data_IF_139704053258
#
_entry.id   IF_139704053258
#
_cell.length_a   1.000
_cell.length_b   1.000
_cell.length_c   1.000
_cell.angle_alpha   90.00
_cell.angle_beta   90.00
_cell.angle_gamma   90.00
#
_symmetry.space_group_name_H-M   'P 1'
#
loop_
_entity.id
_entity.type
_entity.pdbx_description
1 polymer ?
#
# COMPACT_ATOMS: atom_id res chain seq x y z
N UNK A 1 -51.81 16.43 24.27
CA UNK A 1 -53.09 15.51 24.81
C UNK A 1 -52.54 14.16 24.28
N UNK A 2 -53.11 13.28 25.81
CA UNK A 2 -52.65 12.21 25.74
C UNK A 2 -51.99 10.89 25.30
N UNK A 3 -50.82 10.13 26.02
CA UNK A 3 -50.96 8.76 27.22
C UNK A 3 -52.17 7.52 26.66
N UNK A 4 -50.43 6.66 26.52
CA UNK A 4 -50.93 5.21 27.22
C UNK A 4 -49.63 4.37 26.33
N UNK A 5 -48.66 3.57 27.48
CA UNK A 5 -48.80 3.08 28.56
C UNK A 5 -49.14 1.77 28.12
N UNK A 6 -48.55 0.17 28.58
CA UNK A 6 -48.54 -0.68 29.57
C UNK A 6 -47.39 -1.59 28.93
N UNK A 7 -46.35 -1.78 29.52
CA UNK A 7 -46.14 -2.78 30.43
C UNK A 7 -46.82 -4.56 31.09
N UNK A 8 -46.22 -5.52 30.45
CA UNK A 8 -46.20 -6.53 31.48
C UNK A 8 -44.93 -7.31 31.15
N UNK A 9 -44.11 -7.65 31.52
CA UNK A 9 -43.73 -8.44 32.94
C UNK A 9 -43.53 -10.35 32.48
N UNK A 10 -42.43 -10.42 33.30
CA UNK A 10 -42.01 -12.12 33.66
C UNK A 10 -42.40 -12.71 33.95
N UNK A 11 -42.41 -14.39 33.47
CA UNK A 11 -42.07 -15.05 33.86
C UNK A 11 -40.61 -16.45 34.15
N UNK A 12 -40.43 -16.19 35.39
CA UNK A 12 -39.22 -17.25 35.36
C UNK A 12 -40.00 -18.69 35.56
N UNK A 13 -39.24 -20.18 35.32
CA UNK A 13 -39.68 -21.65 35.65
C UNK A 13 -38.16 -21.79 35.74
N UNK A 14 -37.84 -22.40 36.91
CA UNK A 14 -37.12 -23.99 37.06
C UNK A 14 -37.53 -25.38 37.31
N UNK A 15 -36.90 -25.90 36.46
CA UNK A 15 -36.40 -27.07 37.29
C UNK A 15 -35.70 -28.31 36.47
N UNK A 16 -34.97 -29.29 36.50
CA UNK A 16 -34.71 -29.75 37.74
C UNK A 16 -33.86 -31.01 37.22
N UNK A 17 -32.39 -31.41 37.80
CA UNK A 17 -31.75 -32.32 37.30
C UNK A 17 -32.00 -33.74 37.74
N UNK A 18 -31.84 -34.66 36.46
CA UNK A 18 -31.99 -36.17 37.10
C UNK A 18 -30.85 -36.64 35.99
N UNK A 19 -30.04 -37.63 36.89
CA UNK A 19 -28.54 -38.33 36.92
C UNK A 19 -29.46 -39.55 36.22
N UNK A 20 -29.32 -40.93 35.43
CA UNK A 20 -29.31 -41.98 35.70
C UNK A 20 -27.70 -42.42 34.63
N UNK A 21 -26.68 -43.49 35.73
CA UNK A 21 -26.03 -44.42 35.00
C UNK A 21 -26.30 -45.85 34.39
N UNK A 22 -26.01 -45.81 33.73
CA UNK A 22 -25.85 -46.96 32.65
C UNK A 22 -24.82 -47.68 32.23
N UNK A 23 -24.14 -48.36 33.34
CA UNK A 23 -23.24 -49.03 32.45
C UNK A 23 -23.09 -50.18 31.58
N UNK A 24 -22.57 -50.41 30.52
CA UNK A 24 -22.77 -51.47 29.08
C UNK A 24 -21.80 -51.50 28.67
N UNK A 25 -20.80 -52.61 28.99
CA UNK A 25 -20.02 -53.01 28.35
C UNK A 25 -20.14 -54.13 27.13
N UNK A 26 -19.90 -53.78 25.54
CA UNK A 26 -19.72 -55.03 24.72
C UNK A 26 -18.54 -54.52 23.96
N UNK A 27 -17.41 -54.68 23.88
CA UNK A 27 -16.45 -55.43 22.73
C UNK A 27 -16.72 -55.49 21.11
N UNK A 28 -15.33 -54.21 20.26
CA UNK A 28 -15.73 -54.01 18.93
C UNK A 28 -14.76 -53.54 18.72
N UNK A 29 -13.04 -54.04 18.46
CA UNK A 29 -12.34 -53.49 17.74
C UNK A 29 -12.77 -52.64 15.92
N UNK A 30 -12.59 -51.37 16.30
CA UNK A 30 -11.91 -50.70 15.20
C UNK A 30 -11.36 -50.06 15.33
N UNK A 31 -9.70 -50.06 14.71
CA UNK A 31 -8.42 -48.67 14.62
C UNK A 31 -9.13 -47.69 13.27
N UNK A 32 -9.81 -46.72 14.09
CA UNK A 32 -9.60 -45.18 13.19
C UNK A 32 -8.25 -44.71 13.94
N UNK A 33 -7.50 -44.32 13.13
CA UNK A 33 -6.09 -43.55 13.07
C UNK A 33 -6.61 -41.78 13.99
N UNK A 34 -7.28 -41.77 15.16
CA UNK A 34 -7.16 -40.66 15.44
C UNK A 34 -5.83 -39.80 16.27
N UNK A 35 -5.16 -39.08 14.93
CA UNK A 35 -4.46 -38.24 15.21
C UNK A 35 -4.24 -37.87 16.81
N UNK A 36 -3.06 -38.05 16.94
CA UNK A 36 -2.41 -37.49 18.50
C UNK A 36 -2.49 -36.22 18.55
N UNK A 37 -3.82 -35.01 18.86
CA UNK A 37 -3.45 -33.90 19.78
C UNK A 37 -3.16 -33.92 20.78
N UNK A 38 -1.51 -33.68 20.91
CA UNK A 38 -1.35 -33.00 22.28
C UNK A 38 -2.63 -31.97 23.27
N UNK A 39 -2.94 -32.77 24.15
CA UNK A 39 -3.92 -31.70 24.73
C UNK A 39 -3.41 -30.14 25.47
N UNK A 40 -2.38 -30.34 25.61
CA UNK A 40 -1.63 -29.04 26.65
C UNK A 40 -1.02 -28.08 25.72
N UNK A 41 -1.58 -27.82 24.20
CA UNK A 41 -0.91 -26.69 24.06
C UNK A 41 -1.96 -25.43 24.00
N UNK A 42 -1.73 -24.65 24.46
CA UNK A 42 -3.13 -22.97 25.04
C UNK A 42 -3.20 -22.42 23.50
N UNK A 43 -4.87 -22.22 23.30
CA UNK A 43 -4.93 -22.24 22.09
C UNK A 43 -4.86 -20.20 22.24
N UNK A 44 -3.77 -19.66 20.82
CA UNK A 44 -3.04 -18.29 21.29
C UNK A 44 -4.13 -17.61 19.76
N UNK A 45 -4.37 -16.75 20.08
CA UNK A 45 -5.21 -15.84 18.93
C UNK A 45 -3.97 -14.66 18.33
N UNK A 46 -4.03 -14.55 17.46
CA UNK A 46 -3.12 -13.29 17.07
C UNK A 46 -4.06 -12.70 16.27
N UNK A 47 -3.99 -10.96 16.46
CA UNK A 47 -5.00 -9.77 16.29
C UNK A 47 -4.09 -9.38 14.86
N UNK A 48 -4.75 -9.30 13.87
CA UNK A 48 -3.87 -8.76 12.77
C UNK A 48 -4.86 -8.09 12.13
N UNK A 49 -3.85 -7.04 12.03
CA UNK A 49 -4.91 -5.67 11.02
C UNK A 49 -4.17 -5.46 9.93
N UNK A 50 -4.77 -5.23 8.72
CA UNK A 50 -4.48 -4.77 7.46
C UNK A 50 -5.05 -3.73 6.87
N UNK A 51 -4.37 -3.45 5.71
CA UNK A 51 -5.12 -2.43 4.81
C UNK A 51 -6.38 -2.83 3.51
N UNK A 52 -6.61 -3.55 3.73
CA UNK A 52 -6.96 -4.58 2.30
C UNK A 52 -8.19 -4.83 2.63
N UNK A 53 -9.62 -4.16 2.60
CA UNK A 53 -10.81 -4.08 3.15
C UNK A 53 -11.54 -4.45 1.79
N UNK A 54 -11.67 -4.69 0.31
CA UNK A 54 -11.85 -4.94 -0.69
C UNK A 54 -12.33 -6.38 -0.52
N UNK A 55 -12.89 -6.86 -1.45
CA UNK A 55 -14.00 -7.96 -1.17
C UNK A 55 -12.45 -9.23 -1.80
N UNK A 56 -12.25 -9.00 -3.21
CA UNK A 56 -11.07 -9.91 -3.38
C UNK A 56 -9.95 -9.97 -2.58
N UNK A 57 -9.70 -8.80 -2.03
CA UNK A 57 -8.78 -8.92 -1.05
C UNK A 57 -8.66 -9.45 0.08
N UNK A 58 -9.80 -9.60 0.72
CA UNK A 58 -10.38 -10.07 1.95
C UNK A 58 -10.67 -11.62 1.44
N UNK A 59 -11.05 -12.08 1.01
CA UNK A 59 -11.38 -13.04 0.30
C UNK A 59 -9.87 -13.92 0.34
N UNK A 60 -8.62 -13.31 -0.23
CA UNK A 60 -7.10 -13.75 0.09
C UNK A 60 -7.22 -13.83 0.81
N UNK A 61 -6.88 -13.28 2.19
CA UNK A 61 -6.50 -13.65 3.11
C UNK A 61 -7.52 -14.41 4.34
N UNK A 62 -8.30 -14.25 3.68
CA UNK A 62 -9.57 -15.55 4.52
C UNK A 62 -9.09 -16.73 4.46
N UNK A 63 -8.87 -17.26 3.18
CA UNK A 63 -8.40 -18.41 2.26
C UNK A 63 -6.75 -18.58 3.04
N UNK A 64 -6.37 -17.44 2.75
CA UNK A 64 -4.26 -17.99 3.46
C UNK A 64 -4.62 -17.90 4.77
N UNK A 65 -5.08 -17.45 5.74
CA UNK A 65 -5.62 -17.68 7.31
C UNK A 65 -6.19 -18.96 7.51
N UNK A 66 -7.33 -19.48 6.69
CA UNK A 66 -7.77 -20.84 6.73
C UNK A 66 -6.52 -21.99 7.00
N UNK A 67 -5.64 -21.87 5.71
CA UNK A 67 -4.78 -23.08 5.41
C UNK A 67 -3.69 -22.67 6.41
N UNK A 68 -3.12 -21.74 6.44
CA UNK A 68 -2.48 -21.41 7.77
C UNK A 68 -2.76 -21.81 9.01
N UNK A 69 -3.82 -22.04 9.72
CA UNK A 69 -4.84 -22.43 10.95
C UNK A 69 -4.73 -23.34 10.80
N UNK A 70 -5.09 -24.13 9.72
CA UNK A 70 -5.22 -25.66 9.21
C UNK A 70 -3.81 -26.52 9.65
N UNK A 71 -2.61 -25.95 9.45
CA UNK A 71 -1.45 -26.52 9.58
C UNK A 71 -0.65 -26.13 11.32
N UNK A 72 -1.50 -24.93 11.57
CA UNK A 72 -1.58 -24.83 13.16
C UNK A 72 -2.32 -24.62 13.70
N UNK A 73 -3.42 -25.53 14.45
CA UNK A 73 -4.33 -25.40 14.87
C UNK A 73 -4.46 -25.04 16.38
N UNK A 74 -3.55 -24.58 17.19
CA UNK A 74 -3.11 -23.81 18.12
C UNK A 74 -3.38 -22.27 17.98
N UNK A 75 -3.09 -22.19 17.05
CA UNK A 75 -2.91 -20.51 16.32
C UNK A 75 -3.97 -20.14 15.50
N UNK A 76 -4.45 -19.27 16.14
CA UNK A 76 -6.12 -18.54 15.91
C UNK A 76 -5.21 -16.94 15.18
N UNK A 77 -5.94 -16.54 14.12
CA UNK A 77 -5.94 -15.36 13.39
C UNK A 77 -7.24 -14.72 13.29
N UNK A 78 -7.21 -13.62 14.06
CA UNK A 78 -8.21 -12.59 14.36
C UNK A 78 -7.95 -11.28 13.33
N UNK A 79 -8.16 -11.03 12.07
CA UNK A 79 -8.52 -10.02 11.22
C UNK A 79 -9.23 -9.27 11.56
N UNK A 80 -8.72 -7.76 11.29
CA UNK A 80 -9.36 -6.64 11.04
C UNK A 80 -8.97 -5.82 9.66
N UNK A 81 -9.47 -5.44 9.03
CA UNK A 81 -9.16 -4.56 7.67
C UNK A 81 -10.26 -3.49 7.95
N UNK A 82 -8.91 -2.10 7.18
CA UNK A 82 -9.31 -0.92 7.44
C UNK A 82 -8.66 -0.60 5.93
N UNK A 83 -9.37 0.64 5.04
CA UNK A 83 -9.29 1.33 3.69
C UNK A 83 -7.77 2.12 4.26
N UNK A 84 -7.60 2.66 3.12
CA UNK A 84 -6.34 3.56 2.88
C UNK A 84 -5.83 4.58 3.89
N UNK A 85 -6.84 5.58 4.29
CA UNK A 85 -7.06 6.73 4.85
C UNK A 85 -7.22 6.36 6.57
N UNK A 86 -8.61 5.11 6.67
CA UNK A 86 -8.82 4.94 8.03
C UNK A 86 -7.93 4.24 8.14
N UNK A 87 -6.77 3.54 7.92
CA UNK A 87 -6.17 2.69 8.71
C UNK A 87 -4.90 3.70 9.67
N UNK A 88 -4.34 4.48 9.08
CA UNK A 88 -3.43 5.40 9.23
C UNK A 88 -3.84 6.07 10.74
N UNK A 89 -5.28 6.58 11.51
CA UNK A 89 -5.17 6.61 12.31
C UNK A 89 -5.90 5.98 13.23
N UNK A 90 -6.66 4.50 13.00
CA UNK A 90 -7.03 3.76 13.62
C UNK A 90 -5.84 2.85 14.21
N UNK A 91 -4.83 2.06 13.28
CA UNK A 91 -3.18 1.92 13.60
C UNK A 91 -3.27 2.37 14.84
N UNK A 92 -2.91 3.96 14.79
CA UNK A 92 -2.48 4.54 16.20
C UNK A 92 -3.50 4.49 17.41
N UNK A 93 -4.42 4.58 17.43
CA UNK A 93 -5.39 3.89 18.45
C UNK A 93 -5.54 2.82 18.73
N UNK A 94 -6.10 1.52 17.93
CA UNK A 94 -5.34 1.19 18.54
C UNK A 94 -4.23 0.19 19.66
N UNK A 95 -2.98 0.69 18.98
CA UNK A 95 -1.73 0.27 19.17
C UNK A 95 -1.50 0.96 20.91
N UNK A 96 -2.36 2.09 21.65
CA UNK A 96 -2.57 2.52 22.50
C UNK A 96 -4.07 1.72 23.72
N UNK A 97 -4.23 0.92 23.38
CA UNK A 97 -5.78 0.47 23.52
C UNK A 97 -5.68 -1.20 24.39
N UNK A 98 -6.64 -1.70 24.69
CA UNK A 98 -6.29 -2.74 25.66
C UNK A 98 -6.56 -4.14 23.72
N UNK A 99 -7.24 -3.63 23.25
CA UNK A 99 -7.54 -4.17 21.71
C UNK A 99 -6.25 -3.81 20.96
N UNK A 100 -5.15 -3.54 21.08
CA UNK A 100 -4.00 -3.39 20.62
C UNK A 100 -4.06 -4.87 19.92
N UNK A 101 -3.83 -4.59 18.08
CA UNK A 101 -3.16 -5.59 17.05
C UNK A 101 -1.48 -6.59 17.41
N UNK A 102 -1.29 -7.28 16.92
CA UNK A 102 0.12 -8.34 17.39
C UNK A 102 0.61 -8.04 16.72
N UNK A 103 -0.30 -7.56 15.16
CA UNK A 103 0.71 -7.72 14.14
C UNK A 103 -0.17 -6.26 13.03
N UNK A 104 0.49 -5.28 12.78
CA UNK A 104 -0.38 -3.99 11.98
C UNK A 104 0.36 -4.06 11.18
N UNK A 105 -0.48 -3.32 9.92
CA UNK A 105 0.38 -2.32 8.73
C UNK A 105 1.20 -1.11 8.99
N UNK A 106 2.11 -0.99 8.00
CA UNK A 106 2.28 0.21 7.83
C UNK A 106 3.34 0.40 6.12
N UNK A 107 3.61 1.68 5.49
CA UNK A 107 4.18 1.74 4.49
C UNK A 107 5.96 1.57 4.81
N UNK A 108 6.82 1.18 4.21
CA UNK A 108 8.27 1.70 4.79
C UNK A 108 8.79 3.33 4.79
N UNK A 109 9.89 3.67 5.09
CA UNK A 109 10.19 4.89 5.20
C UNK A 109 9.89 5.75 6.81
N UNK A 110 9.54 6.76 6.79
CA UNK A 110 9.55 6.96 8.33
C UNK A 110 8.18 6.84 8.48
N UNK A 111 7.40 6.10 7.85
CA UNK A 111 5.91 5.85 9.01
C UNK A 111 6.69 4.76 9.54
N UNK A 112 7.47 3.96 9.36
CA UNK A 112 8.38 2.80 10.16
C UNK A 112 9.27 3.56 10.98
N UNK A 113 9.55 4.63 11.32
CA UNK A 113 10.54 5.14 12.16
C UNK A 113 9.39 5.43 13.27
N UNK A 114 8.17 6.10 12.98
CA UNK A 114 6.94 6.50 14.05
C UNK A 114 6.67 5.68 14.92
N UNK A 115 6.65 4.38 14.48
CA UNK A 115 6.42 3.55 15.19
C UNK A 115 7.87 2.70 16.13
N UNK A 116 8.99 2.80 15.70
CA UNK A 116 10.22 2.73 16.44
C UNK A 116 10.12 3.57 17.67
N UNK A 117 10.09 5.09 17.31
CA UNK A 117 10.15 6.30 18.02
C UNK A 117 8.95 6.47 19.35
N UNK A 118 7.93 5.76 18.66
CA UNK A 118 7.04 5.69 20.39
C UNK A 118 6.88 4.10 21.13
N UNK A 119 8.03 3.40 20.76
CA UNK A 119 8.10 1.70 21.19
C UNK A 119 6.65 1.09 21.21
N UNK A 120 6.25 1.52 20.14
CA UNK A 120 5.08 0.39 19.40
C UNK A 120 5.44 -0.33 18.72
N UNK A 121 6.60 -0.60 17.86
CA UNK A 121 7.65 -1.48 17.39
C UNK A 121 8.39 -2.40 17.83
N UNK A 122 8.62 -3.96 17.44
CA UNK A 122 9.07 -4.66 18.01
C UNK A 122 10.35 -5.27 16.90
N UNK A 123 11.48 -4.81 17.57
CA UNK A 123 13.15 -5.12 16.31
C UNK A 123 12.62 -6.92 16.71
N UNK A 124 13.00 -7.07 14.63
CA UNK A 124 12.52 -8.29 14.21
C UNK A 124 13.67 -8.95 13.82
N UNK A 125 14.89 -8.02 13.87
CA UNK A 125 16.33 -8.86 13.58
C UNK A 125 16.56 -9.99 13.78
N UNK A 126 16.58 -10.71 15.05
CA UNK A 126 17.09 -11.47 15.80
C UNK A 126 16.53 -13.19 14.68
N UNK A 127 14.61 -12.86 14.51
CA UNK A 127 14.33 -13.94 14.01
C UNK A 127 14.54 -14.10 12.22
N UNK A 128 15.18 -13.03 11.87
CA UNK A 128 15.98 -12.58 10.47
C UNK A 128 17.21 -12.89 10.71
N UNK A 129 18.04 -12.78 11.90
CA UNK A 129 19.11 -13.48 11.66
C UNK A 129 19.44 -14.94 11.99
N UNK A 130 18.81 -15.33 12.84
CA UNK A 130 18.22 -16.66 13.35
C UNK A 130 17.58 -17.79 11.87
N UNK A 131 17.25 -17.20 11.06
CA UNK A 131 16.77 -18.22 9.66
C UNK A 131 16.74 -17.36 8.18
N UNK A 132 18.37 -17.59 8.03
CA UNK A 132 18.96 -17.31 7.19
C UNK A 132 18.25 -17.23 5.70
N UNK A 133 18.01 -18.59 5.88
CA UNK A 133 16.93 -19.11 4.30
C UNK A 133 15.62 -18.18 3.76
N UNK A 134 14.75 -17.65 5.43
CA UNK A 134 13.74 -16.69 4.87
C UNK A 134 14.55 -15.27 4.89
N UNK A 135 15.49 -15.28 5.58
CA UNK A 135 15.65 -13.76 5.33
C UNK A 135 16.24 -13.95 3.99
N UNK A 136 17.18 -14.73 2.93
CA UNK A 136 18.01 -14.58 1.78
C UNK A 136 16.51 -15.23 0.85
N UNK A 137 15.15 -15.11 1.02
CA UNK A 137 13.82 -15.61 0.21
C UNK A 137 13.63 -14.16 0.00
N UNK A 138 13.53 -13.02 0.20
CA UNK A 138 13.62 -11.77 0.44
C UNK A 138 14.63 -11.36 -1.20
N UNK A 139 13.73 -10.01 -2.13
CA UNK A 139 14.16 -8.97 -2.90
C UNK A 139 15.12 -8.32 -1.99
N UNK A 140 16.61 -8.15 -2.04
CA UNK A 140 17.32 -7.45 -1.36
C UNK A 140 16.83 -6.12 -1.05
N UNK A 141 16.28 -5.17 -1.94
CA UNK A 141 15.67 -4.18 -1.85
C UNK A 141 14.58 -3.94 -1.26
N UNK A 142 13.53 -4.59 -1.36
CA UNK A 142 12.72 -4.55 -0.60
C UNK A 142 12.59 -4.94 1.15
N UNK A 143 13.47 -5.97 1.42
CA UNK A 143 13.85 -5.81 3.00
C UNK A 143 15.09 -4.81 3.67
N UNK A 144 15.73 -4.49 2.61
CA UNK A 144 16.31 -3.33 3.03
C UNK A 144 15.42 -1.95 3.77
N UNK A 145 14.28 -1.82 2.90
CA UNK A 145 13.39 -0.92 3.44
C UNK A 145 12.69 -0.74 4.92
N UNK A 146 12.96 -2.18 5.13
CA UNK A 146 12.61 -2.41 6.31
C UNK A 146 13.25 -1.87 7.77
N UNK A 147 14.58 -1.71 7.10
CA UNK A 147 15.48 -1.56 8.03
C UNK A 147 15.77 -0.13 8.48
N UNK A 148 15.52 0.41 10.24
CA UNK A 148 15.67 1.54 10.64
C UNK A 148 16.81 1.65 11.62
N UNK A 149 17.74 2.22 11.57
CA UNK A 149 18.88 2.39 12.60
C UNK A 149 19.67 0.97 12.82
N UNK A 150 20.03 0.41 11.76
CA UNK A 150 20.54 -0.73 11.73
C UNK A 150 19.68 -2.44 12.13
N UNK A 151 18.32 -1.91 12.58
CA UNK A 151 17.35 -3.03 12.61
C UNK A 151 16.38 -3.31 11.85
N UNK A 152 16.20 -4.53 12.06
CA UNK A 152 14.62 -4.49 11.04
C UNK A 152 13.70 -4.47 12.21
N UNK A 153 12.58 -3.75 11.56
CA UNK A 153 11.04 -3.39 12.38
C UNK A 153 10.08 -3.93 11.65
N UNK A 154 9.85 -3.93 10.31
CA UNK A 154 8.69 -4.73 9.77
C UNK A 154 9.28 -6.12 8.63
N UNK A 155 8.12 -6.72 8.21
CA UNK A 155 8.34 -7.36 6.72
C UNK A 155 7.42 -6.83 6.11
N UNK A 156 8.27 -6.68 4.54
CA UNK A 156 7.31 -6.73 3.55
C UNK A 156 6.66 -7.39 3.12
N UNK A 157 5.27 -7.17 2.59
CA UNK A 157 4.76 -7.97 2.47
C UNK A 157 4.13 -8.27 0.77
N UNK A 158 4.25 -7.32 0.07
CA UNK A 158 3.92 -6.90 -1.39
C UNK A 158 4.86 -5.54 -1.29
N UNK A 159 5.19 -5.24 -3.37
CA UNK A 159 5.31 -3.55 -3.09
C UNK A 159 4.64 -3.31 -4.45
N UNK A 160 4.47 -1.98 -4.62
CA UNK A 160 3.85 -1.59 -5.49
C UNK A 160 4.58 -0.38 -6.16
N UNK A 161 4.28 -0.19 -7.58
CA UNK A 161 4.86 1.04 -8.18
C UNK A 161 3.77 1.41 -8.88
N UNK A 162 4.03 3.01 -9.36
CA UNK A 162 3.57 3.54 -10.44
C UNK A 162 4.16 3.69 -11.95
N UNK A 163 2.32 3.56 -12.38
CA UNK A 163 2.53 3.37 -13.96
C UNK A 163 1.35 4.07 -14.53
N UNK A 164 2.11 5.02 -15.67
CA UNK A 164 0.44 5.27 -16.40
C UNK A 164 -0.26 4.32 -17.23
N UNK A 165 -1.50 4.13 -16.83
CA UNK A 165 -2.30 3.33 -17.68
C UNK A 165 -3.29 3.94 -18.55
N UNK A 166 -3.35 3.64 -20.07
CA UNK A 166 -4.15 4.67 -21.03
C UNK A 166 -5.05 3.29 -21.59
N UNK A 167 -6.01 4.11 -21.49
CA UNK A 167 -7.17 3.46 -23.07
C UNK A 167 -6.82 3.47 -24.20
N UNK A 168 -6.65 2.17 -24.64
CA UNK A 168 -6.24 2.31 -26.24
C UNK A 168 -7.33 2.41 -27.22
N UNK A 169 -8.48 2.23 -27.02
CA UNK A 169 -9.38 2.96 -27.76
C UNK A 169 -9.70 4.37 -27.85
N UNK A 170 -8.99 5.04 -27.23
CA UNK A 170 -8.63 6.51 -26.70
C UNK A 170 -7.90 7.17 -27.38
N UNK A 171 -6.59 6.33 -27.08
CA UNK A 171 -5.51 6.59 -27.89
C UNK A 171 -5.81 6.19 -29.35
N UNK A 172 -6.38 5.22 -29.94
CA UNK A 172 -6.13 4.80 -31.33
C UNK A 172 -7.54 6.49 -31.81
N UNK A 173 -8.50 6.23 -31.12
CA UNK A 173 -9.80 7.20 -31.95
C UNK A 173 -8.99 8.59 -31.91
N UNK A 174 -7.29 9.60 -30.87
CA UNK A 174 -6.96 10.76 -31.08
C UNK A 174 -5.75 10.75 -31.77
N UNK A 175 -5.41 9.02 -32.66
CA UNK A 175 -4.54 8.60 -33.32
C UNK A 175 -2.94 8.58 -32.85
N UNK A 176 -3.16 8.58 -30.97
CA UNK A 176 -2.01 8.24 -30.49
C UNK A 176 -1.35 6.98 -31.08
N UNK A 177 0.16 6.65 -31.37
CA UNK A 177 0.35 5.26 -32.01
C UNK A 177 0.77 4.90 -30.74
N UNK A 178 1.68 5.55 -30.21
CA UNK A 178 3.14 4.75 -29.18
C UNK A 178 2.84 5.98 -27.97
N UNK A 179 3.03 5.30 -27.14
CA UNK A 179 2.95 5.48 -25.38
C UNK A 179 3.98 6.61 -25.45
N UNK A 180 3.73 7.65 -24.88
CA UNK A 180 4.78 9.10 -24.72
C UNK A 180 6.13 8.80 -24.05
N UNK A 181 6.95 9.10 -24.18
CA UNK A 181 8.62 8.90 -23.91
C UNK A 181 9.37 10.02 -23.55
N UNK A 182 8.73 10.98 -23.47
CA UNK A 182 9.07 12.41 -23.14
C UNK A 182 7.80 13.28 -22.38
N UNK A 183 8.49 14.54 -21.15
CA UNK A 183 7.12 15.08 -20.60
C UNK A 183 6.26 15.66 -21.53
N UNK A 184 7.15 16.45 -22.71
CA UNK A 184 6.62 17.12 -23.95
C UNK A 184 6.02 15.87 -24.95
N UNK A 185 6.28 15.19 -25.89
CA UNK A 185 5.29 13.73 -25.71
C UNK A 185 3.90 13.78 -24.99
N UNK A 186 4.22 13.75 -23.74
CA UNK A 186 3.10 13.36 -22.85
C UNK A 186 1.62 14.74 -22.61
N UNK A 187 2.35 16.10 -23.04
CA UNK A 187 1.52 16.75 -23.21
C UNK A 187 0.97 16.89 -24.43
N UNK A 188 1.80 16.97 -25.67
CA UNK A 188 1.13 16.56 -27.00
C UNK A 188 0.01 15.56 -27.40
N UNK A 189 0.26 14.33 -26.42
CA UNK A 189 -0.37 13.62 -26.43
C UNK A 189 -1.82 13.89 -25.53
N UNK A 190 -1.66 14.73 -24.37
CA UNK A 190 -3.02 15.39 -23.76
C UNK A 190 -3.95 16.38 -24.57
N UNK A 191 -2.95 17.26 -25.43
CA UNK A 191 -3.74 17.96 -26.08
C UNK A 191 -4.24 17.51 -27.07
N UNK A 192 -4.11 16.35 -27.75
CA UNK A 192 -4.55 15.51 -28.72
C UNK A 192 -6.16 14.85 -28.16
N UNK A 193 -5.94 14.29 -27.13
CA UNK A 193 -7.21 13.79 -26.42
C UNK A 193 -8.38 14.51 -26.30
N UNK A 194 -7.90 15.99 -25.14
CA UNK A 194 -8.51 16.96 -25.06
C UNK A 194 -9.41 17.32 -26.09
N UNK A 195 -8.59 17.86 -27.45
CA UNK A 195 -9.38 18.12 -28.80
C UNK A 195 -10.54 17.58 -28.77
N UNK A 196 -10.34 16.05 -28.81
CA UNK A 196 -11.76 15.20 -29.04
C UNK A 196 -12.47 15.04 -28.05
N UNK A 197 -12.27 16.06 -27.06
CA UNK A 197 -13.12 15.91 -25.85
C UNK A 197 -13.03 15.37 -24.82
N UNK A 198 -12.30 14.21 -24.52
CA UNK A 198 -12.04 13.31 -24.04
C UNK A 198 -11.35 14.15 -22.82
N UNK A 199 -11.20 13.60 -21.32
CA UNK A 199 -10.27 13.59 -20.24
C UNK A 199 -9.57 13.13 -20.65
N UNK A 200 -8.01 13.79 -20.67
CA UNK A 200 -6.32 13.30 -20.83
C UNK A 200 -6.01 12.14 -19.62
N UNK A 201 -6.16 12.76 -18.20
CA UNK A 201 -5.77 12.00 -17.45
C UNK A 201 -6.73 12.15 -16.06
N UNK A 202 -7.04 11.25 -15.62
CA UNK A 202 -7.89 11.41 -14.36
C UNK A 202 -7.13 11.44 -13.46
N UNK A 203 -7.50 12.06 -12.52
CA UNK A 203 -6.85 12.23 -11.24
C UNK A 203 -8.31 12.97 -9.83
N UNK A 204 -7.44 12.16 -9.08
CA UNK A 204 -8.57 11.90 -7.59
C UNK A 204 -7.69 12.65 -6.95
N UNK A 205 -7.40 14.01 -6.33
CA UNK A 205 -7.18 14.76 -5.18
C UNK A 205 -7.69 15.37 -4.26
N UNK A 206 -8.72 14.41 -3.42
CA UNK A 206 -9.24 14.62 -2.83
C UNK A 206 -8.43 14.38 -1.58
N UNK A 207 -7.70 12.91 -1.83
CA UNK A 207 -6.63 12.56 -1.52
C UNK A 207 -5.20 13.27 -1.95
N UNK A 208 -4.68 14.32 -1.23
CA UNK A 208 -3.28 14.73 -1.73
C UNK A 208 -2.35 14.02 -2.01
N UNK A 209 -2.32 12.53 -1.24
CA UNK A 209 -0.89 11.84 -2.05
C UNK A 209 -0.81 11.29 -3.33
N UNK A 210 -2.18 11.47 -4.31
CA UNK A 210 -2.26 11.38 -5.51
C UNK A 210 -1.51 12.18 -6.42
N UNK A 211 -1.52 13.87 -6.28
CA UNK A 211 -0.73 14.77 -6.70
C UNK A 211 0.61 13.89 -5.99
N UNK A 212 1.27 14.15 -4.93
CA UNK A 212 2.04 13.63 -4.21
C UNK A 212 2.91 12.55 -4.81
N UNK A 213 2.71 11.28 -5.15
CA UNK A 213 3.16 10.39 -6.11
C UNK A 213 3.74 11.02 -7.27
N UNK A 214 3.19 11.80 -8.01
CA UNK A 214 3.65 12.43 -9.59
C UNK A 214 4.45 13.06 -8.66
N UNK A 215 4.48 14.04 -7.88
CA UNK A 215 6.08 14.93 -7.12
C UNK A 215 7.04 13.81 -6.53
N UNK A 216 7.06 12.63 -6.53
CA UNK A 216 7.84 11.69 -5.87
C UNK A 216 8.67 11.30 -7.49
N UNK A 217 7.53 11.03 -8.15
CA UNK A 217 8.54 11.18 -9.60
C UNK A 217 9.17 12.15 -10.01
N UNK A 218 8.83 13.29 -9.94
CA UNK A 218 9.25 14.65 -10.48
C UNK A 218 10.35 15.27 -10.11
N UNK A 219 10.20 15.13 -8.36
CA UNK A 219 11.57 15.72 -7.74
C UNK A 219 12.60 14.28 -7.94
N UNK A 220 12.18 13.17 -8.15
CA UNK A 220 13.91 11.99 -8.51
C UNK A 220 14.36 12.54 -9.95
N UNK A 221 13.24 12.59 -10.58
CA UNK A 221 13.83 13.29 -11.85
C UNK A 221 14.72 14.58 -12.01
N UNK A 222 13.79 16.00 -11.59
CA UNK A 222 14.18 16.73 -11.47
C UNK A 222 15.53 17.56 -10.20
N UNK A 223 15.31 16.98 -9.29
CA UNK A 223 16.26 16.84 -8.20
C UNK A 223 17.54 16.29 -7.81
N UNK A 224 18.76 16.61 -7.89
CA UNK A 224 20.18 15.98 -7.82
C UNK A 224 19.43 14.93 -6.49
N UNK A 225 19.64 13.45 -6.65
CA UNK A 225 19.33 12.77 -5.60
C UNK A 225 20.54 12.82 -4.21
N UNK A 226 21.54 13.35 -4.03
CA UNK A 226 22.09 13.91 -3.15
C UNK A 226 21.71 15.25 -2.04
N UNK A 227 20.91 16.20 -3.17
CA UNK A 227 20.08 16.95 -2.44
C UNK A 227 18.42 16.63 -1.67
N UNK A 228 18.11 15.77 -2.56
CA UNK A 228 17.27 14.98 -2.10
C UNK A 228 17.37 14.16 -0.68
N UNK A 229 18.04 13.47 -0.73
CA UNK A 229 18.78 12.86 0.77
C UNK A 229 18.93 13.72 1.50
N UNK A 230 19.33 14.85 1.53
CA UNK A 230 19.77 15.58 2.54
C UNK A 230 18.61 16.36 3.11
N UNK A 231 17.69 16.53 2.40
CA UNK A 231 16.29 17.10 2.23
C UNK A 231 15.21 16.44 3.30
N UNK A 232 15.56 14.94 2.60
CA UNK A 232 14.68 14.02 3.13
C UNK A 232 14.96 13.56 4.72
N UNK A 233 16.00 12.85 5.03
CA UNK A 233 16.79 13.19 6.08
C UNK A 233 16.74 14.19 7.17
N UNK A 234 16.31 15.76 6.42
CA UNK A 234 16.62 16.69 7.19
C UNK A 234 18.08 17.20 7.45
N UNK A 235 19.05 16.34 7.31
CA UNK A 235 20.43 17.48 7.17
C UNK A 235 20.29 18.47 6.67
N UNK A 236 19.57 18.95 5.61
CA UNK A 236 19.13 20.26 4.87
C UNK A 236 17.88 20.34 5.04
N UNK A 237 17.35 21.76 5.53
CA UNK A 237 16.21 21.83 6.13
C UNK A 237 15.69 22.75 5.04
N UNK A 238 17.00 23.35 4.10
CA UNK A 238 16.09 24.28 3.25
C UNK A 238 15.91 23.39 1.51
N UNK A 239 14.81 23.34 1.27
CA UNK A 239 14.03 23.10 0.31
C UNK A 239 14.66 23.73 -0.91
N UNK A 240 15.61 24.31 -0.95
CA UNK A 240 15.79 25.48 -2.04
C UNK A 240 16.45 25.12 -3.42
N UNK A 241 16.26 23.71 -4.06
CA UNK A 241 16.66 22.94 -5.57
C UNK A 241 15.46 23.82 -6.21
N UNK A 242 15.37 24.36 -7.27
CA UNK A 242 14.37 24.85 -8.03
C UNK A 242 13.57 23.85 -8.49
N UNK A 243 13.80 22.36 -8.82
CA UNK A 243 13.22 21.31 -9.07
C UNK A 243 12.23 20.83 -8.36
N UNK A 244 12.34 20.93 -7.13
CA UNK A 244 10.84 21.14 -6.53
C UNK A 244 9.66 21.85 -6.73
N UNK A 245 9.95 23.25 -6.59
CA UNK A 245 9.32 24.11 -7.25
C UNK A 245 8.49 24.26 -8.86
N UNK A 246 9.41 23.35 -9.37
CA UNK A 246 9.49 23.41 -10.90
C UNK A 246 8.40 21.98 -11.07
N UNK A 247 8.48 21.12 -10.23
CA UNK A 247 7.46 19.89 -10.46
C UNK A 247 6.01 20.22 -9.64
N UNK A 248 5.89 21.31 -8.48
CA UNK A 248 4.35 21.50 -8.42
C UNK A 248 4.14 22.14 -9.30
N UNK A 249 5.18 23.42 -10.38
CA UNK A 249 4.31 24.41 -11.37
C UNK A 249 4.01 23.50 -12.35
N UNK A 250 4.74 22.22 -12.67
CA UNK A 250 4.41 21.36 -13.81
C UNK A 250 3.00 21.41 -13.61
N UNK A 251 2.91 20.14 -12.42
CA UNK A 251 1.70 19.92 -12.07
C UNK A 251 0.41 20.99 -12.39
N UNK A 252 0.85 22.04 -11.84
CA UNK A 252 -0.35 23.32 -11.79
C UNK A 252 -0.60 23.61 -13.74
N UNK A 253 0.42 23.49 -13.85
CA UNK A 253 0.02 24.01 -15.72
C UNK A 253 -0.52 23.42 -16.33
N UNK A 254 -0.28 21.57 -16.20
CA UNK A 254 -1.25 20.66 -16.48
C UNK A 254 -2.96 20.49 -16.02
N UNK A 255 -3.09 21.14 -15.07
CA UNK A 255 -4.38 21.49 -14.87
C UNK A 255 -4.86 22.69 -15.47
N UNK A 256 -4.15 23.71 -15.55
CA UNK A 256 -4.27 25.03 -15.82
C UNK A 256 -5.07 24.64 -17.84
N UNK A 257 -3.91 23.69 -18.79
CA UNK A 257 -4.24 23.14 -19.70
C UNK A 257 -5.49 22.48 -19.76
N UNK A 258 -6.01 22.34 -18.64
CA UNK A 258 -6.87 21.53 -18.73
C UNK A 258 -6.75 19.73 -19.24
N UNK A 259 -5.67 19.30 -18.86
CA UNK A 259 -5.81 18.09 -19.02
C UNK A 259 -5.88 17.43 -18.03
N UNK A 260 -6.57 17.35 -16.59
CA UNK A 260 -7.22 16.74 -15.88
C UNK A 260 -8.68 17.33 -15.47
N UNK A 261 -9.31 15.79 -14.86
CA UNK A 261 -10.50 16.30 -14.81
C UNK A 261 -10.73 17.65 -14.07
N UNK A 262 -11.99 18.72 -14.31
CA UNK A 262 -12.20 20.02 -13.26
C UNK A 262 -11.92 19.83 -12.53
N UNK A 263 -12.63 18.87 -11.54
CA UNK A 263 -13.17 18.36 -10.00
C UNK A 263 -12.15 17.96 -9.17
N UNK A 264 -10.49 17.77 -9.63
CA UNK A 264 -9.67 16.93 -9.52
C UNK A 264 -9.92 17.00 -7.67
N UNK A 265 -10.06 18.43 -7.11
CA UNK A 265 -9.50 18.41 -5.69
C UNK A 265 -11.24 17.69 -4.88
N UNK A 266 -11.90 17.48 -5.51
CA UNK A 266 -13.27 16.92 -4.89
C UNK A 266 -13.73 15.69 -5.36
N UNK A 267 -12.60 15.17 -6.41
CA UNK A 267 -12.76 13.61 -6.23
C UNK A 267 -12.34 12.91 -5.89
N UNK A 268 -12.76 11.52 -5.26
CA UNK A 268 -11.95 10.61 -4.77
C UNK A 268 -10.83 9.49 -5.55
N UNK A 269 -10.08 8.76 -5.30
CA UNK A 269 -9.16 8.03 -6.06
C UNK A 269 -9.96 6.90 -6.89
N UNK A 270 -10.86 6.74 -6.24
CA UNK A 270 -12.09 5.47 -6.75
C UNK A 270 -12.86 5.66 -7.96
N UNK A 271 -12.79 7.14 -7.86
CA UNK A 271 -14.07 7.67 -8.81
C UNK A 271 -13.18 8.35 -9.77
N UNK A 272 -11.94 8.66 -9.68
CA UNK A 272 -10.58 8.65 -10.43
C UNK A 272 -10.61 7.14 -12.09
N UNK A 273 -10.21 6.14 -11.20
CA UNK A 273 -10.39 5.30 -12.11
C UNK A 273 -11.02 4.78 -12.43
N UNK A 274 -12.64 4.78 -11.67
CA UNK A 274 -14.10 4.59 -12.64
C UNK A 274 -14.21 5.30 -13.76
N UNK A 275 -13.36 6.39 -13.82
CA UNK A 275 -13.23 7.72 -15.27
C UNK A 275 -12.39 6.63 -16.46
N UNK A 276 -11.61 5.89 -15.90
CA UNK A 276 -10.73 5.04 -17.20
C UNK A 276 -11.61 3.78 -17.15
N UNK A 277 -11.88 3.17 -16.84
CA UNK A 277 -12.70 2.06 -16.58
C UNK A 277 -14.10 2.16 -17.51
N UNK A 278 -14.57 2.93 -17.26
CA UNK A 278 -15.92 3.66 -18.22
C UNK A 278 -15.54 4.37 -19.67
N UNK A 279 -14.52 4.45 -19.87
CA UNK A 279 -13.72 5.68 -21.20
C UNK A 279 -13.95 6.75 -20.91
N UNK A 280 -14.42 7.47 -20.13
CA UNK A 280 -14.83 8.97 -20.08
C UNK A 280 -13.09 10.20 -19.63
N UNK A 281 -11.86 9.03 -19.62
CA UNK A 281 -10.49 9.48 -19.42
C UNK A 281 -9.63 8.37 -20.37
N UNK A 282 -8.36 9.08 -20.69
CA UNK A 282 -7.79 8.60 -21.29
C UNK A 282 -6.84 7.53 -20.54
N UNK A 283 -5.88 8.68 -19.38
CA UNK A 283 -5.22 8.04 -18.81
C UNK A 283 -5.41 8.25 -17.01
N UNK A 284 -4.19 7.45 -16.44
CA UNK A 284 -4.58 7.86 -14.90
C UNK A 284 -2.97 7.39 -14.05
N UNK A 285 -2.43 7.98 -13.51
CA UNK A 285 -1.49 7.35 -13.16
C UNK A 285 -1.47 6.43 -12.09
N UNK A 286 -1.26 5.08 -11.60
CA UNK A 286 -1.78 4.00 -11.29
C UNK A 286 -0.88 3.22 -10.62
N UNK A 287 -1.23 2.42 -9.70
CA UNK A 287 -0.32 1.52 -8.68
C UNK A 287 -0.98 0.32 -9.50
N UNK A 288 0.20 -0.38 -9.64
CA UNK A 288 0.42 -1.84 -10.31
C UNK A 288 -0.61 -2.80 -9.59
N UNK A 289 -0.75 -2.38 -8.29
CA UNK A 289 -1.74 -3.59 -7.27
C UNK A 289 -3.20 -3.53 -7.84
N UNK A 290 -3.81 -2.61 -8.99
CA UNK A 290 -5.11 -2.39 -9.26
C UNK A 290 -5.15 -2.30 -10.92
N UNK A 291 -3.59 -2.91 -11.65
CA UNK A 291 -4.26 -3.52 -12.91
C UNK A 291 -5.40 -4.63 -13.37
N UNK A 292 -5.47 -5.68 -12.03
CA UNK A 292 -6.43 -6.04 -12.48
C UNK A 292 -7.83 -5.45 -12.72
N UNK A 293 -8.32 -4.28 -12.29
CA UNK A 293 -9.67 -3.89 -12.44
C UNK A 293 -9.36 -2.62 -13.72
N UNK A 294 -8.58 -2.40 -14.35
CA UNK A 294 -8.37 -2.30 -15.76
C UNK A 294 -8.67 -3.66 -16.83
N UNK A 295 -7.86 -4.63 -16.40
CA UNK A 295 -8.01 -5.76 -17.29
C UNK A 295 -9.33 -6.20 -17.22
N UNK A 296 -10.16 -6.36 -16.19
CA UNK A 296 -11.33 -6.58 -15.95
C UNK A 296 -12.57 -5.46 -16.80
N UNK A 297 -12.54 -4.58 -16.41
CA UNK A 297 -13.36 -3.42 -17.08
C UNK A 297 -13.01 -3.50 -18.80
N UNK A 298 -11.80 -3.65 -18.82
CA UNK A 298 -11.41 -3.04 -20.56
C UNK A 298 -10.82 -4.43 -21.51
N UNK A 299 -10.93 -5.42 -20.68
CA UNK A 299 -10.47 -6.47 -21.52
C UNK A 299 -9.07 -6.64 -21.34
N UNK A 300 -8.37 -7.53 -21.52
CA UNK A 300 -6.92 -7.92 -22.02
C UNK A 300 -6.01 -6.94 -23.14
N UNK A 301 -6.38 -6.48 -24.01
CA UNK A 301 -6.24 -5.68 -25.15
C UNK A 301 -6.64 -4.32 -24.86
N UNK A 302 -7.48 -4.08 -24.09
CA UNK A 302 -8.39 -2.68 -24.20
C UNK A 302 -7.24 -1.41 -23.62
N UNK A 303 -6.35 -1.69 -22.76
CA UNK A 303 -5.42 -1.32 -22.05
C UNK A 303 -4.00 -1.20 -22.58
N UNK A 304 -3.16 -0.22 -21.87
CA UNK A 304 -1.68 -0.60 -21.56
C UNK A 304 -1.02 0.26 -20.65
N UNK A 305 0.00 0.33 -20.49
CA UNK A 305 0.60 0.60 -19.34
C UNK A 305 2.05 1.34 -20.41
N UNK A 306 2.82 2.34 -19.25
CA UNK A 306 3.82 2.79 -19.44
C UNK A 306 4.33 3.84 -18.29
N UNK A 307 5.68 3.84 -17.97
CA UNK A 307 6.28 4.72 -17.07
C UNK A 307 5.89 6.40 -17.38
N UNK A 308 6.12 7.34 -15.93
CA UNK A 308 5.48 8.75 -16.33
C UNK A 308 6.68 8.91 -16.60
N UNK A 309 6.51 9.77 -17.72
CA UNK A 309 8.05 10.16 -19.10
C UNK A 309 8.66 11.29 -17.93
N UNK A 310 10.03 10.70 -18.45
CA UNK A 310 11.18 12.02 -17.69
C UNK A 310 11.27 13.41 -18.38
N UNK A 311 11.89 14.13 -17.72
CA UNK A 311 11.47 15.56 -17.96
C UNK A 311 12.75 15.94 -18.97
N UNK A 312 12.98 16.74 -19.94
CA UNK A 312 14.06 16.30 -20.72
C UNK A 312 15.39 17.53 -20.52
N UNK A 313 16.57 17.21 -19.97
CA UNK A 313 17.26 18.12 -19.69
C UNK A 313 17.45 17.77 -18.18
N UNK A 314 16.23 17.19 -17.22
CA UNK A 314 16.43 17.00 -15.49
C UNK A 314 18.22 16.64 -15.45
N UNK A 315 18.09 16.99 -13.99
CA UNK A 315 19.59 17.01 -12.96
C UNK A 315 19.25 15.96 -12.41
N UNK A 316 18.39 15.19 -12.14
CA UNK A 316 17.88 14.16 -11.40
C UNK A 316 18.62 12.64 -11.63
N UNK A 317 17.97 11.45 -10.99
CA UNK A 317 17.99 10.11 -11.41
C UNK A 317 16.90 9.93 -12.43
N UNK A 318 17.70 8.66 -13.32
CA UNK A 318 16.85 8.45 -14.66
C UNK A 318 17.01 7.23 -14.36
N UNK A 319 15.11 6.55 -14.56
CA UNK A 319 14.97 4.85 -14.55
C UNK A 319 14.68 4.60 -13.66
N UNK A 320 14.51 5.44 -12.33
CA UNK A 320 14.19 5.18 -11.44
C UNK A 320 12.67 4.74 -11.02
N UNK A 321 12.12 4.14 -10.11
CA UNK A 321 10.89 3.71 -10.18
C UNK A 321 10.29 4.52 -9.11
N UNK A 322 9.38 4.99 -9.21
CA UNK A 322 8.27 5.21 -8.06
C UNK A 322 7.58 4.29 -7.62
N UNK A 323 7.81 4.10 -6.22
CA UNK A 323 7.20 3.05 -5.68
C UNK A 323 7.62 2.50 -3.86
N UNK A 324 7.28 1.70 -3.84
CA UNK A 324 7.50 1.16 -2.41
C UNK A 324 7.30 0.04 -1.52
N UNK A 325 7.52 -0.61 -1.04
CA UNK A 325 6.76 -1.82 -0.54
C UNK A 325 5.56 -1.54 0.79
N UNK A 326 4.83 -2.42 0.74
CA UNK A 326 3.97 -2.64 1.61
C UNK A 326 4.12 -3.71 3.06
N UNK A 327 4.30 -3.10 4.48
CA UNK A 327 4.75 -3.78 5.42
C UNK A 327 3.99 -4.36 6.54
N UNK A 328 4.01 -5.69 7.51
CA UNK A 328 3.93 -5.36 8.61
C UNK A 328 4.55 -5.33 9.76
N UNK A 329 4.04 -4.86 10.90
CA UNK A 329 5.01 -4.87 11.68
C UNK A 329 4.89 -5.66 13.03
N UNK A 330 5.19 -6.10 14.20
CA UNK A 330 5.05 -6.60 15.38
C UNK A 330 4.47 -6.01 16.71
N UNK A 331 3.57 -6.11 16.87
CA UNK A 331 3.79 -4.88 18.22
C UNK A 331 5.03 -5.48 19.21
N UNK A 332 5.44 -4.43 20.27
CA UNK A 332 6.32 -4.56 21.38
C UNK A 332 5.79 -5.29 22.30
N UNK A 333 4.68 -5.08 22.12
CA UNK A 333 3.39 -5.42 23.40
C UNK A 333 2.74 -6.76 23.05
N UNK A 334 3.32 -7.47 22.06
CA UNK A 334 3.00 -8.90 21.67
C UNK A 334 3.06 -9.74 22.89
N UNK A 335 1.97 -10.45 23.30
CA UNK A 335 2.18 -11.72 23.93
C UNK A 335 2.38 -12.81 23.49
N UNK A 336 2.38 -12.64 22.30
CA UNK A 336 2.58 -14.08 21.23
C UNK A 336 3.68 -13.09 19.97
N UNK A 337 4.75 -12.74 19.93
CA UNK A 337 6.04 -12.57 18.84
C UNK A 337 6.17 -13.67 17.77
N UNK A 338 6.25 -14.90 18.51
CA UNK A 338 6.66 -15.83 18.04
C UNK A 338 5.47 -16.42 17.23
N UNK A 339 4.26 -16.85 17.48
CA UNK A 339 3.06 -17.29 16.55
C UNK A 339 3.17 -15.56 15.48
N UNK A 340 2.85 -14.35 15.92
CA UNK A 340 3.39 -13.39 15.18
C UNK A 340 3.96 -13.68 14.20
N UNK A 341 5.48 -13.71 13.94
CA UNK A 341 6.82 -14.19 13.78
C UNK A 341 6.33 -15.15 12.29
N UNK A 342 5.83 -16.33 13.26
CA UNK A 342 4.97 -17.64 12.41
C UNK A 342 4.48 -17.51 10.76
N UNK A 343 3.43 -16.42 11.58
CA UNK A 343 2.72 -16.23 10.20
C UNK A 343 2.85 -15.11 9.60
N UNK A 344 3.64 -14.19 9.65
CA UNK A 344 4.39 -13.35 8.71
C UNK A 344 5.59 -13.74 7.70
N UNK A 345 6.00 -15.19 8.24
CA UNK A 345 6.89 -16.01 7.88
C UNK A 345 6.13 -16.95 6.73
N UNK A 346 4.95 -17.29 6.84
CA UNK A 346 4.13 -18.08 6.34
C UNK A 346 3.12 -17.16 5.31
N UNK A 347 3.25 -15.66 5.65
CA UNK A 347 2.80 -14.59 4.54
C UNK A 347 3.64 -14.61 3.69
N UNK A 348 5.05 -14.68 3.48
CA UNK A 348 6.12 -14.41 2.88
C UNK A 348 6.39 -15.35 1.97
N UNK A 349 5.89 -16.81 2.15
CA UNK A 349 6.44 -18.06 1.32
C UNK A 349 6.07 -18.05 0.25
N UNK A 350 6.67 -19.13 -0.89
CA UNK A 350 6.90 -18.68 -2.26
C UNK A 350 4.60 -18.96 -2.84
N UNK A 351 4.58 -20.36 -1.82
CA UNK A 351 2.76 -20.42 -1.92
C UNK A 351 1.89 -19.33 -2.13
N UNK A 352 2.10 -18.39 -0.39
CA UNK A 352 1.62 -16.97 -0.74
C UNK A 352 1.85 -16.28 -1.63
N UNK A 353 3.16 -16.08 -1.79
CA UNK A 353 3.33 -14.76 -2.79
C UNK A 353 3.01 -15.60 -4.33
N UNK A 354 3.67 -15.99 -4.45
CA UNK A 354 2.62 -16.86 -5.79
C UNK A 354 1.25 -16.67 -5.95
N UNK A 355 0.61 -16.94 -4.97
CA UNK A 355 -1.23 -16.74 -5.14
C UNK A 355 -1.21 -15.94 -4.92
N UNK A 356 -0.34 -14.43 -4.37
CA UNK A 356 -1.15 -13.10 -3.89
C UNK A 356 -1.09 -12.45 -5.63
N UNK A 357 -0.04 -12.89 -6.15
CA UNK A 357 0.74 -12.56 -7.80
C UNK A 357 -0.84 -12.98 -8.26
N UNK A 358 -0.86 -13.99 -8.57
CA UNK A 358 -2.27 -14.50 -9.45
C UNK A 358 -3.52 -14.42 -9.28
N UNK A 359 -3.80 -13.90 -7.87
CA UNK A 359 -5.69 -14.23 -7.39
C UNK A 359 -5.21 -12.16 -7.87
N UNK A 360 -4.58 -11.55 -6.92
CA UNK A 360 -4.61 -10.09 -7.03
C UNK A 360 -3.80 -9.39 -7.88
N UNK A 361 -2.65 -9.63 -8.63
CA UNK A 361 -1.97 -8.65 -9.10
C UNK A 361 -0.78 -8.18 -8.83
N UNK A 362 -0.57 -8.28 -7.55
CA UNK A 362 0.15 -7.59 -6.60
C UNK A 362 1.48 -8.12 -6.77
N UNK A 363 2.64 -7.24 -6.73
CA UNK A 363 4.14 -7.63 -6.95
C UNK A 363 4.89 -8.67 -5.73
N UNK A 364 5.41 -9.45 -5.71
CA UNK A 364 6.39 -10.36 -5.01
C UNK A 364 7.20 -9.53 -4.25
N UNK A 365 7.68 -9.63 -2.88
CA UNK A 365 8.43 -9.03 -2.13
C UNK A 365 9.54 -10.32 -2.19
N UNK A 366 9.68 -11.14 -2.33
CA UNK A 366 10.33 -12.11 -2.57
C UNK A 366 11.08 -13.37 -4.11
N UNK A 367 12.26 -13.64 -3.72
CA UNK A 367 12.48 -13.81 -5.54
C UNK A 367 11.83 -15.49 -5.65
N UNK A 368 10.32 -15.37 -5.51
CA UNK A 368 9.68 -16.48 -6.52
C UNK A 368 9.50 -16.36 -7.48
N UNK A 369 9.37 -17.60 -7.78
CA UNK A 369 9.81 -17.93 -9.43
C UNK A 369 7.59 -18.41 -9.82
N UNK A 370 7.32 -17.49 -10.77
CA UNK A 370 5.91 -16.83 -10.63
C UNK A 370 6.10 -17.60 -12.64
N UNK A 371 4.81 -18.31 -12.99
CA UNK A 371 4.42 -18.69 -13.69
C UNK A 371 3.33 -17.92 -14.46
N UNK A 372 4.62 -17.18 -15.70
CA UNK A 372 3.93 -16.06 -16.50
C UNK A 372 2.34 -16.14 -17.22
N UNK A 373 2.18 -17.83 -17.54
CA UNK A 373 0.59 -17.98 -17.90
C UNK A 373 -0.49 -17.25 -17.18
N UNK A 374 -0.39 -17.22 -15.64
CA UNK A 374 -1.43 -17.25 -15.00
C UNK A 374 -1.03 -15.32 -14.46
N UNK A 375 -0.60 -14.72 -14.92
CA UNK A 375 -0.12 -13.53 -14.57
C UNK A 375 -1.10 -12.22 -15.16
N UNK A 376 -1.39 -11.53 -14.64
CA UNK A 376 -2.34 -9.95 -15.91
C UNK A 376 -1.27 -9.74 -16.65
N UNK A 377 -1.69 -9.33 -18.00
CA UNK A 377 -0.60 -8.73 -18.99
C UNK A 377 0.02 -7.66 -18.46
N UNK A 378 1.47 -7.69 -18.74
CA UNK A 378 2.28 -6.60 -18.25
C UNK A 378 2.98 -6.69 -17.16
N UNK A 379 2.36 -7.93 -16.11
CA UNK A 379 3.07 -7.84 -14.83
C UNK A 379 4.28 -8.27 -15.25
N UNK A 380 4.64 -9.42 -16.10
CA UNK A 380 6.36 -10.00 -15.87
C UNK A 380 7.06 -8.55 -16.70
N UNK A 381 6.33 -7.93 -17.21
CA UNK A 381 7.37 -6.88 -17.99
C UNK A 381 7.33 -5.68 -17.12
N UNK A 382 6.93 -5.10 -15.95
CA UNK A 382 6.82 -4.72 -14.85
C UNK A 382 7.95 -4.87 -13.99
N UNK A 383 7.80 -6.51 -13.64
CA UNK A 383 8.55 -7.41 -12.87
C UNK A 383 9.76 -7.21 -13.15
N UNK A 384 10.14 -7.59 -14.93
CA UNK A 384 11.52 -7.58 -15.19
C UNK A 384 12.43 -5.83 -15.07
N UNK A 385 11.17 -4.91 -15.43
CA UNK A 385 11.47 -3.26 -15.33
C UNK A 385 12.18 -3.07 -14.05
N UNK A 386 11.04 -3.40 -12.87
CA UNK A 386 11.84 -3.28 -11.83
C UNK A 386 12.84 -3.66 -11.16
N UNK A 387 13.24 -5.38 -11.50
CA UNK A 387 14.74 -5.64 -11.07
C UNK A 387 15.53 -5.29 -11.92
N UNK A 388 15.42 -4.50 -12.80
CA UNK A 388 16.69 -3.90 -14.04
C UNK A 388 16.90 -2.33 -13.77
N UNK A 389 15.87 -2.01 -12.55
CA UNK A 389 15.72 -0.58 -12.51
C UNK A 389 17.26 0.10 -11.81
N UNK A 390 17.76 0.93 -11.68
CA UNK A 390 18.94 1.44 -10.65
C UNK A 390 18.57 2.10 -9.52
N UNK A 391 17.11 2.03 -8.91
CA UNK A 391 16.38 1.76 -7.52
C UNK A 391 15.38 2.45 -7.40
N UNK A 392 14.51 2.70 -6.23
CA UNK A 392 13.10 3.10 -6.07
C UNK A 392 13.01 4.47 -5.61
N UNK A 393 12.45 5.15 -6.14
CA UNK A 393 12.20 6.42 -5.35
C UNK A 393 10.75 6.13 -4.56
N UNK A 394 11.13 5.82 -3.16
CA UNK A 394 10.13 6.01 -2.00
C UNK A 394 8.95 6.87 -1.64
N UNK A 395 7.66 7.16 -1.47
CA UNK A 395 6.67 7.58 -1.68
C UNK A 395 6.94 8.69 -1.03
N UNK A 396 6.84 10.12 -1.40
CA UNK A 396 7.35 10.94 -0.85
C UNK A 396 6.74 11.35 0.79
N UNK A 397 5.75 11.04 1.07
CA UNK A 397 4.63 11.15 2.40
C UNK A 397 5.04 10.08 2.86
N UNK A 398 5.54 9.35 2.65
CA UNK A 398 6.38 8.29 3.40
C UNK A 398 7.58 8.20 4.11
N UNK A 399 8.47 8.92 3.29
CA UNK A 399 10.14 9.22 3.59
C UNK A 399 10.39 10.69 4.27
N UNK A 400 9.55 11.47 4.57
CA UNK A 400 9.68 12.71 4.95
C UNK A 400 9.34 12.61 6.26
N UNK A 401 9.68 13.32 7.09
CA UNK A 401 9.06 13.26 8.37
C UNK A 401 7.68 13.46 8.40
N UNK A 402 6.28 13.05 9.33
CA UNK A 402 5.34 12.99 9.42
C UNK A 402 4.64 15.07 8.88
N UNK A 403 5.29 15.56 9.98
CA UNK A 403 4.63 16.88 9.83
C UNK A 403 5.10 17.69 8.91
N UNK A 404 6.56 17.73 7.98
CA UNK A 404 6.72 18.04 6.91
C UNK A 404 6.35 17.65 5.61
N UNK A 405 5.34 15.91 5.58
CA UNK A 405 4.78 15.42 4.68
C UNK A 405 3.73 16.43 4.64
N UNK A 406 2.91 16.47 5.81
CA UNK A 406 1.16 16.70 6.20
C UNK A 406 1.90 18.21 5.34
N UNK A 407 2.43 18.90 5.51
CA UNK A 407 2.60 20.65 4.97
C UNK A 407 3.03 20.42 3.67
N UNK A 408 3.56 19.46 2.99
CA UNK A 408 3.85 19.02 1.32
C UNK A 408 2.42 18.58 0.68
N UNK A 409 1.94 17.36 1.48
CA UNK A 409 0.31 17.53 1.19
C UNK A 409 -0.86 18.39 0.95
N UNK A 410 -0.51 19.27 1.71
CA UNK A 410 -1.23 20.28 2.06
C UNK A 410 -0.63 21.40 0.65
N UNK A 411 -0.06 21.21 0.23
CA UNK A 411 0.75 22.37 -0.60
C UNK A 411 0.32 21.40 -2.28
N UNK A 412 -0.03 19.70 -2.45
CA UNK A 412 -0.32 19.29 -3.41
C UNK A 412 -1.67 19.53 -3.32
N UNK A 413 -2.79 19.60 -2.59
CA UNK A 413 -3.89 20.55 -3.10
C UNK A 413 -3.97 21.95 -3.34
N UNK A 414 -3.34 23.05 -2.15
CA UNK A 414 -3.32 24.11 -2.82
C UNK A 414 -2.36 24.76 -4.37
N UNK A 415 -1.72 23.53 -5.08
CA UNK A 415 -1.06 23.69 -5.79
C UNK A 415 -2.29 23.90 -7.17
N UNK A 416 -3.50 23.42 -7.17
CA UNK A 416 -4.43 23.38 -7.49
C UNK A 416 -5.51 24.71 -7.61
N UNK A 417 -5.13 25.25 -6.52
CA UNK A 417 -5.74 26.39 -6.68
C UNK A 417 -4.93 27.89 -6.64
N UNK A 418 -4.57 28.20 -6.26
CA UNK A 418 -3.64 30.13 -6.61
C UNK A 418 -1.99 29.86 -5.86
N UNK A 419 -1.79 28.54 -5.07
CA UNK A 419 -0.67 28.44 -4.60
C UNK A 419 0.49 28.41 -5.72
N UNK A 420 1.77 28.99 -5.76
CA UNK A 420 2.68 28.32 -6.54
C UNK A 420 3.83 27.77 -6.04
N UNK A 421 5.03 27.14 -6.75
CA UNK A 421 5.31 25.88 -6.50
C UNK A 421 6.40 26.32 -4.89
N UNK A 422 6.85 27.91 -5.39
CA UNK A 422 7.96 28.57 -4.59
C UNK A 422 7.53 28.90 -3.41
N UNK A 423 5.85 29.35 -2.98
CA UNK A 423 5.27 29.60 -1.88
C UNK A 423 5.12 28.23 -1.11
N UNK A 424 4.71 26.72 -1.96
CA UNK A 424 5.00 25.61 -1.12
C UNK A 424 6.11 25.38 -0.68
N UNK A 425 7.23 25.26 -1.58
CA UNK A 425 8.45 24.91 -0.86
C UNK A 425 9.29 25.89 -0.05
N UNK A 426 8.94 27.19 0.50
CA UNK A 426 8.59 28.10 1.42
C UNK A 426 8.29 27.85 2.69
N UNK A 427 7.00 26.74 2.68
CA UNK A 427 6.54 26.16 3.70
C UNK A 427 7.17 25.47 4.08
N UNK A 428 7.30 24.39 3.09
CA UNK A 428 8.01 23.14 3.90
C UNK A 428 9.28 23.24 4.02
N UNK A 429 10.23 24.41 3.74
CA UNK A 429 11.45 24.17 4.34
C UNK A 429 11.20 24.96 6.07
N UNK A 430 9.92 25.81 6.03
CA UNK A 430 9.81 26.41 7.25
C UNK A 430 9.55 25.21 8.43
N UNK A 431 8.47 24.69 7.91
CA UNK A 431 8.19 23.53 8.95
C UNK A 431 9.24 22.48 8.88
N UNK A 432 10.30 22.14 7.98
CA UNK A 432 11.21 21.46 8.00
C UNK A 432 12.22 21.81 9.06
N UNK A 433 12.31 22.85 9.21
CA UNK A 433 13.13 24.11 10.30
C UNK A 433 12.89 23.64 11.57
N UNK A 434 11.67 23.78 11.86
CA UNK A 434 10.81 23.74 12.84
C UNK A 434 11.04 21.74 13.24
N UNK A 435 10.89 21.18 12.58
CA UNK A 435 10.68 19.85 13.38
C UNK A 435 12.24 19.38 13.47
N UNK A 436 13.49 20.10 12.96
CA UNK A 436 14.78 19.96 13.41
C UNK A 436 15.14 20.41 14.53
N UNK A 437 14.32 21.30 14.75
CA UNK A 437 14.75 22.33 16.16
C UNK A 437 14.58 21.57 17.35
N UNK A 438 13.12 21.18 16.80
CA UNK A 438 12.29 19.68 17.99
C UNK A 438 12.54 18.65 18.92
N UNK A 439 13.92 18.10 18.00
CA UNK A 439 15.13 17.21 17.98
C UNK A 439 16.12 17.59 18.84
#
# INVERSE_FOLDING_TARGET
MRKRSLVMKALILSMGALFLLSCGKTNGSNKTDSENKNPDEEQVTIKFVHKFPEEARMKFFEEVVADFEKDNPNIKIEMTAYGDEEIKDKTRVLLGSDSAPDIFFTWSGERIQQYVDTGNAMDISKYLTADQEWMKSFNPVMIEASKKQDAYWSIPFDYSCKVMIYNKSIFEKTGIKESPKTWKELEESCEKIKMSGDVPIAIGNQYPWVICHYLTSLNGNLVPKEILKKNYELEDTNFTDPGYAEALDMMKSMKEKGYFNSDANSMTWEMSQSMVQEGKAAMIYEEVQNLKIYNDALGENGWGYFYLPMVEGAKGETGYITGGPDEFMVNSESKHPEQAIKFLKYLTSDAVQSKMCYDLGFLPVTNVELDASKLIKGTTDIINNNLSAPGMSEWLDCVLNQTVADTYLEGCQTIFQNDTGAVIMKKVSKTAAEVKADK
#
